data_IF_801500905913
#
_entry.id   IF_801500905913
#
_cell.length_a   1.000
_cell.length_b   1.000
_cell.length_c   1.000
_cell.angle_alpha   90.00
_cell.angle_beta   90.00
_cell.angle_gamma   90.00
#
_symmetry.space_group_name_H-M   'P 1'
#
loop_
_entity.id
_entity.type
_entity.pdbx_description
1 polymer ?
#
# COMPACT_ATOMS: atom_id res chain seq x y z
N UNK A 1 -20.73 -6.68 8.51
CA UNK A 1 -19.69 -7.44 8.05
C UNK A 1 -19.04 -8.08 9.07
N UNK A 2 -17.86 -8.83 8.55
CA UNK A 2 -16.99 -9.86 9.52
C UNK A 2 -15.66 -9.46 9.31
N UNK A 3 -15.40 -8.97 8.38
CA UNK A 3 -13.95 -8.97 7.68
C UNK A 3 -13.44 -7.31 7.13
N UNK A 4 -12.63 -6.50 7.79
CA UNK A 4 -11.86 -5.65 6.59
C UNK A 4 -11.04 -5.63 6.61
N UNK A 5 -10.03 -5.61 5.43
CA UNK A 5 -8.85 -6.40 4.77
C UNK A 5 -8.12 -4.77 4.57
N UNK A 6 -7.44 -4.79 5.22
CA UNK A 6 -6.07 -3.25 5.16
C UNK A 6 -5.14 -3.25 4.22
N UNK A 7 -5.17 -2.55 2.93
CA UNK A 7 -3.61 -2.61 2.43
C UNK A 7 -2.53 -1.89 3.38
N UNK A 8 -1.38 -2.23 3.98
CA UNK A 8 -0.58 -1.24 4.86
C UNK A 8 -0.03 -0.23 3.83
N UNK A 9 0.93 -0.01 3.20
CA UNK A 9 1.75 1.22 2.43
C UNK A 9 0.82 2.21 2.21
N UNK A 10 1.08 3.63 2.65
CA UNK A 10 -0.39 4.43 1.54
C UNK A 10 -1.71 4.67 2.45
N UNK A 11 -2.07 3.24 3.03
CA UNK A 11 -3.39 3.16 3.26
C UNK A 11 -3.05 3.13 5.08
N UNK A 12 -2.87 2.32 5.79
CA UNK A 12 -2.36 2.23 7.48
C UNK A 12 -1.04 2.96 7.67
N UNK A 13 -0.17 2.90 6.50
CA UNK A 13 1.16 3.75 6.88
C UNK A 13 0.89 4.86 6.00
N UNK A 14 1.48 6.18 6.87
CA UNK A 14 2.00 7.04 6.31
C UNK A 14 3.07 6.94 5.94
N UNK A 15 3.54 6.83 4.37
CA UNK A 15 4.77 6.33 4.14
C UNK A 15 5.15 7.21 3.21
N UNK A 16 4.27 8.01 2.65
CA UNK A 16 4.66 8.65 1.12
C UNK A 16 6.23 9.96 1.01
N UNK A 17 5.80 10.38 1.70
CA UNK A 17 7.02 11.28 1.82
C UNK A 17 8.41 10.82 2.47
N UNK A 18 8.55 9.19 2.81
CA UNK A 18 9.66 8.47 3.03
C UNK A 18 9.69 8.22 1.59
N UNK A 19 8.54 7.49 1.21
CA UNK A 19 9.27 6.69 -0.28
C UNK A 19 9.22 8.07 -1.23
N UNK A 20 8.95 9.37 -1.07
CA UNK A 20 8.85 10.20 -2.32
C UNK A 20 10.57 10.95 -1.88
N UNK A 21 11.14 10.70 -0.74
CA UNK A 21 12.61 10.96 -0.04
C UNK A 21 13.58 9.85 -0.72
N UNK A 22 13.10 8.77 -0.55
CA UNK A 22 13.71 7.53 -1.10
C UNK A 22 14.18 7.72 -2.44
N UNK A 23 13.34 7.96 -3.22
CA UNK A 23 12.83 8.07 -4.86
C UNK A 23 14.15 9.23 -5.10
N UNK A 24 13.93 10.50 -4.60
CA UNK A 24 14.80 11.56 -5.29
C UNK A 24 16.56 10.80 -4.44
N UNK A 25 16.84 10.45 -3.81
CA UNK A 25 18.05 9.95 -3.27
C UNK A 25 18.26 8.99 -4.57
N UNK A 26 17.72 8.22 -5.07
CA UNK A 26 17.67 7.45 -6.24
C UNK A 26 18.07 8.05 -7.14
N UNK A 27 17.13 8.93 -7.85
CA UNK A 27 17.17 10.22 -8.93
C UNK A 27 18.61 10.44 -9.04
N UNK A 28 18.64 10.99 -8.16
CA UNK A 28 20.23 11.70 -7.87
C UNK A 28 21.18 10.51 -7.96
N UNK A 29 21.12 9.49 -7.64
CA UNK A 29 22.56 8.76 -7.36
C UNK A 29 22.68 8.16 -8.47
N UNK A 30 21.67 7.50 -9.31
CA UNK A 30 21.36 7.00 -10.91
C UNK A 30 21.54 7.95 -11.98
N UNK A 31 21.99 9.59 -11.59
CA UNK A 31 21.96 10.91 -12.26
C UNK A 31 21.00 10.93 -13.62
N UNK A 32 19.50 10.68 -13.19
CA UNK A 32 18.49 11.08 -14.46
C UNK A 32 18.80 12.46 -14.16
N UNK A 33 18.31 12.78 -15.57
CA UNK A 33 18.46 13.55 -16.20
C UNK A 33 17.04 14.62 -15.75
N UNK A 34 16.96 14.86 -14.79
CA UNK A 34 14.89 15.79 -14.53
C UNK A 34 15.15 15.76 -13.15
N UNK A 35 14.46 17.08 -12.93
CA UNK A 35 14.54 17.67 -11.25
C UNK A 35 13.99 16.66 -10.49
N UNK A 36 14.24 16.56 -9.16
CA UNK A 36 13.29 15.99 -8.16
C UNK A 36 11.90 15.69 -8.49
N UNK A 37 11.10 14.81 -8.10
CA UNK A 37 9.89 14.61 -8.03
C UNK A 37 8.79 15.24 -6.96
N UNK A 38 8.46 15.98 -7.38
CA UNK A 38 7.22 16.84 -6.20
C UNK A 38 5.97 15.42 -5.67
N UNK A 39 5.65 16.09 -4.98
CA UNK A 39 4.30 14.95 -4.40
C UNK A 39 3.21 15.05 -5.21
N UNK A 40 2.99 15.98 -5.61
CA UNK A 40 1.99 15.46 -6.80
C UNK A 40 2.28 15.16 -7.82
N UNK A 41 3.34 15.41 -8.70
CA UNK A 41 4.11 14.61 -9.73
C UNK A 41 4.01 12.59 -9.03
N UNK A 42 4.18 12.48 -8.47
CA UNK A 42 4.61 11.23 -7.56
C UNK A 42 3.36 10.52 -7.14
N UNK A 43 2.28 11.46 -6.64
CA UNK A 43 0.89 10.53 -6.97
C UNK A 43 0.17 10.26 -8.18
N UNK A 44 0.66 11.40 -9.18
CA UNK A 44 0.19 11.19 -10.40
C UNK A 44 0.76 9.97 -11.69
N UNK A 45 2.17 9.96 -11.01
CA UNK A 45 2.49 8.79 -11.98
C UNK A 45 3.07 7.25 -11.14
N UNK A 46 2.63 7.22 -9.93
CA UNK A 46 2.47 6.31 -9.10
C UNK A 46 2.02 5.26 -9.93
N UNK A 47 2.23 3.81 -9.80
CA UNK A 47 1.12 2.95 -10.65
C UNK A 47 1.91 1.21 -9.62
N UNK A 48 1.32 0.38 -10.40
CA UNK A 48 1.31 -1.09 -10.51
C UNK A 48 1.45 -1.56 -12.21
N UNK A 49 2.42 -2.64 -12.45
CA UNK A 49 3.73 -2.45 -11.52
C UNK A 49 4.71 -2.09 -11.09
N UNK A 50 5.31 -2.04 -9.97
CA UNK A 50 6.15 -1.07 -10.14
C UNK A 50 7.09 -0.70 -10.85
N UNK A 51 7.44 -1.55 -11.52
CA UNK A 51 8.67 -1.64 -13.04
C UNK A 51 8.02 -0.65 -13.95
N UNK A 52 7.08 -0.07 -14.06
CA UNK A 52 6.01 0.96 -15.12
C UNK A 52 6.45 2.31 -14.55
N UNK A 53 5.92 2.06 -13.19
CA UNK A 53 6.13 3.28 -12.37
C UNK A 53 7.71 3.72 -12.47
N UNK A 54 8.51 3.04 -12.43
CA UNK A 54 9.95 3.56 -12.29
C UNK A 54 10.10 4.28 -13.30
N UNK A 55 9.74 3.18 -14.61
CA UNK A 55 9.57 3.74 -16.03
C UNK A 55 8.77 5.53 -16.59
N UNK A 56 7.90 5.70 -15.56
CA UNK A 56 7.49 6.77 -14.88
C UNK A 56 8.42 7.91 -14.54
N UNK A 57 9.08 7.44 -13.74
CA UNK A 57 10.13 8.39 -13.00
C UNK A 57 11.62 8.43 -14.04
N UNK A 58 11.23 8.03 -14.92
CA UNK A 58 12.65 8.19 -16.15
C UNK A 58 13.31 7.23 -16.50
N UNK A 59 13.43 6.20 -15.47
CA UNK A 59 14.42 4.62 -15.72
C UNK A 59 14.23 3.89 -17.08
N UNK A 60 15.26 3.61 -17.43
CA UNK A 60 15.17 2.91 -19.13
C UNK A 60 15.93 1.52 -18.60
N UNK A 61 15.22 0.11 -18.30
CA UNK A 61 16.12 -0.74 -18.84
C UNK A 61 16.95 -1.73 -19.29
N UNK A 62 17.43 -0.70 -20.36
CA UNK A 62 18.38 -1.33 -21.27
C UNK A 62 19.25 -0.16 -20.87
N UNK A 63 19.39 0.78 -19.90
CA UNK A 63 20.73 1.21 -19.11
C UNK A 63 21.02 0.69 -17.62
N UNK A 64 19.99 0.73 -16.69
CA UNK A 64 20.06 0.90 -15.52
C UNK A 64 19.12 -0.63 -15.21
N UNK A 65 19.61 -1.41 -14.36
CA UNK A 65 19.43 -2.44 -13.57
C UNK A 65 17.87 -2.40 -12.67
N UNK A 66 17.16 -2.85 -12.90
CA UNK A 66 16.27 -2.75 -11.58
C UNK A 66 15.88 -3.65 -10.77
N UNK A 67 17.02 -4.51 -10.86
CA UNK A 67 17.17 -5.12 -9.26
C UNK A 67 18.44 -3.66 -8.36
N UNK A 68 18.91 -3.13 -9.19
CA UNK A 68 20.26 -2.27 -8.22
C UNK A 68 19.81 -1.11 -8.49
N UNK A 69 18.07 -0.54 -8.96
CA UNK A 69 17.67 0.79 -8.47
C UNK A 69 16.48 0.83 -7.20
N UNK A 70 15.53 -0.80 -7.76
CA UNK A 70 14.96 -1.12 -6.64
C UNK A 70 15.42 -1.08 -5.03
N UNK A 71 16.94 -2.18 -5.12
CA UNK A 71 17.70 -1.91 -3.71
C UNK A 71 17.96 -1.00 -3.02
N UNK A 72 18.57 -0.08 -4.19
CA UNK A 72 19.14 1.48 -3.50
C UNK A 72 18.11 2.01 -2.98
N UNK A 73 16.76 2.11 -3.76
CA UNK A 73 15.56 2.71 -2.70
C UNK A 73 15.32 2.02 -1.73
N UNK A 74 14.78 0.71 -1.91
CA UNK A 74 15.60 -0.07 -0.49
C UNK A 74 15.76 0.25 0.66
N UNK A 75 17.00 0.33 0.34
CA UNK A 75 17.95 0.45 0.96
C UNK A 75 17.96 2.35 2.31
N UNK A 76 17.29 3.04 0.99
CA UNK A 76 17.01 4.71 1.42
C UNK A 76 15.30 4.17 2.71
N UNK A 77 14.81 3.42 1.68
CA UNK A 77 13.22 3.74 2.65
C UNK A 77 13.33 2.96 3.77
N UNK A 78 14.36 1.80 4.35
CA UNK A 78 14.53 1.44 5.26
C UNK A 78 15.68 2.31 6.50
N UNK A 79 16.63 3.35 5.57
CA UNK A 79 17.10 3.64 6.60
C UNK A 79 15.99 5.48 6.89
N UNK A 80 15.00 5.32 6.89
CA UNK A 80 14.09 6.25 7.24
C UNK A 80 12.89 6.29 7.71
N UNK A 81 13.08 4.74 8.33
CA UNK A 81 11.90 3.98 9.20
C UNK A 81 11.63 4.91 10.47
N UNK A 82 12.44 5.76 10.90
CA UNK A 82 11.94 6.67 12.22
C UNK A 82 10.81 7.41 11.22
N UNK A 83 10.99 7.90 10.09
CA UNK A 83 9.70 8.82 9.93
C UNK A 83 8.16 7.90 9.67
N UNK A 84 8.51 6.88 9.35
CA UNK A 84 6.98 6.19 9.62
C UNK A 84 6.08 6.51 10.38
N UNK A 85 4.82 6.98 9.64
CA UNK A 85 3.69 7.16 10.66
C UNK A 85 2.49 6.38 10.22
N UNK A 86 1.74 6.16 11.58
CA UNK A 86 0.43 5.39 11.30
C UNK A 86 -0.47 6.60 10.98
N UNK A 87 -1.60 6.74 9.64
CA UNK A 87 -2.43 7.49 9.48
C UNK A 87 -3.47 8.26 9.86
N UNK A 88 -3.76 8.92 11.07
CA UNK A 88 -4.84 9.46 11.54
C UNK A 88 -5.89 8.91 11.12
N UNK A 89 -6.63 8.12 12.42
CA UNK A 89 -7.81 7.28 12.50
C UNK A 89 -7.75 5.92 12.39
N UNK A 90 -6.91 5.56 11.98
CA UNK A 90 -6.35 3.94 11.57
C UNK A 90 -6.69 3.32 13.36
N UNK A 91 -6.31 3.73 14.01
CA UNK A 91 -5.96 3.31 15.41
C UNK A 91 -7.56 2.95 15.80
N UNK A 92 -8.32 4.04 15.55
CA UNK A 92 -9.72 4.54 16.17
C UNK A 92 -10.72 3.45 15.10
N UNK A 93 -10.82 3.22 14.30
CA UNK A 93 -11.34 2.36 13.30
C UNK A 93 -10.80 1.01 13.48
N UNK A 94 -9.78 0.72 13.64
CA UNK A 94 -9.52 -0.92 14.19
C UNK A 94 -10.14 -1.41 15.56
N UNK A 95 -10.21 0.00 16.07
CA UNK A 95 -10.60 -0.79 17.65
C UNK A 95 -12.23 -0.43 17.61
N UNK A 96 -12.50 0.25 17.05
CA UNK A 96 -14.11 0.05 16.67
C UNK A 96 -14.77 -1.20 15.65
N UNK A 97 -13.77 -1.62 14.63
CA UNK A 97 -14.07 -3.29 14.10
C UNK A 97 -14.22 -3.94 15.20
N UNK A 98 -13.06 -4.06 16.31
CA UNK A 98 -13.05 -4.93 17.01
C UNK A 98 -14.37 -4.80 18.34
N UNK A 99 -14.79 -3.87 18.68
CA UNK A 99 -15.87 -3.68 19.66
C UNK A 99 -16.96 -4.10 19.24
N UNK A 100 -17.50 -3.87 17.59
CA UNK A 100 -18.28 -4.55 16.51
C UNK A 100 -18.44 -6.08 16.58
N UNK A 101 -16.80 -6.85 16.67
CA UNK A 101 -16.69 -7.99 16.62
C UNK A 101 -16.47 -8.36 15.13
N UNK A 102 -15.97 -6.96 14.54
CA UNK A 102 -14.98 -7.45 12.93
C UNK A 102 -13.86 -7.64 13.10
N UNK A 103 -13.33 -8.76 12.29
CA UNK A 103 -11.83 -8.91 12.24
C UNK A 103 -11.48 -8.02 11.20
N UNK A 104 -10.30 -7.69 11.92
CA UNK A 104 -9.22 -6.71 11.05
C UNK A 104 -7.93 -7.58 10.73
N UNK A 105 -7.49 -7.25 9.07
CA UNK A 105 -6.82 -8.09 8.16
C UNK A 105 -5.66 -7.07 7.78
N UNK A 106 -4.47 -7.49 7.92
CA UNK A 106 -3.83 -6.86 6.59
C UNK A 106 -3.27 -7.67 5.89
N UNK A 107 -3.00 -6.92 4.42
CA UNK A 107 -2.60 -7.79 3.38
C UNK A 107 -1.79 -6.32 1.98
N UNK A 108 -0.71 -6.76 2.22
CA UNK A 108 0.31 -6.16 1.53
C UNK A 108 1.34 -7.57 0.80
N UNK A 109 1.81 -6.29 -0.56
CA UNK A 109 3.04 -6.90 -1.08
C UNK A 109 4.08 -7.15 -0.67
N UNK A 110 4.34 -6.34 0.97
CA UNK A 110 5.42 -6.33 1.49
C UNK A 110 5.61 -8.36 1.92
N UNK A 111 7.40 -8.29 2.00
CA UNK A 111 7.80 -9.42 2.63
C UNK A 111 7.12 -9.85 3.83
N UNK A 112 6.03 -11.38 4.39
CA UNK A 112 5.68 -11.25 5.13
C UNK A 112 6.20 -11.14 6.51
N UNK A 113 7.23 -11.65 7.07
CA UNK A 113 8.38 -11.45 7.74
C UNK A 113 8.46 -10.20 8.21
N UNK A 114 9.16 -9.04 7.10
CA UNK A 114 9.11 -7.57 6.96
C UNK A 114 8.36 -7.34 7.52
N UNK A 115 7.01 -7.59 6.91
CA UNK A 115 5.41 -6.91 7.23
C UNK A 115 5.36 -7.20 8.50
N UNK A 116 5.37 -7.94 9.42
CA UNK A 116 5.55 -8.71 10.91
C UNK A 116 5.94 -7.73 11.22
N UNK A 117 7.36 -7.58 11.21
CA UNK A 117 8.04 -6.46 11.71
C UNK A 117 7.81 -5.32 12.22
N UNK A 118 7.47 -4.78 10.83
CA UNK A 118 6.89 -3.40 10.78
C UNK A 118 5.73 -2.98 11.86
N UNK A 119 4.94 -4.32 11.96
CA UNK A 119 3.89 -4.30 12.43
C UNK A 119 3.80 -4.31 14.26
N UNK A 120 5.06 -4.70 14.61
CA UNK A 120 5.90 -5.31 15.35
C UNK A 120 5.79 -3.22 16.62
N UNK A 121 7.00 -3.14 15.44
CA UNK A 121 7.68 -1.48 15.50
C UNK A 121 6.78 -0.59 15.88
N UNK A 122 5.71 -0.15 15.02
CA UNK A 122 5.11 0.49 15.14
C UNK A 122 3.90 0.50 16.06
N UNK A 123 4.01 -0.74 16.94
CA UNK A 123 3.00 -1.52 17.83
C UNK A 123 1.48 -1.50 17.44
N UNK A 124 1.24 -1.93 16.33
CA UNK A 124 0.14 -2.06 15.80
C UNK A 124 -0.36 -3.60 15.62
N UNK A 125 0.45 -4.46 15.92
CA UNK A 125 0.45 -5.86 15.49
C UNK A 125 -0.70 -6.64 16.18
N UNK A 126 -1.01 -6.01 17.41
CA UNK A 126 -1.92 -6.88 18.31
C UNK A 126 -3.62 -6.28 17.43
N UNK A 127 -3.89 -5.37 16.94
CA UNK A 127 -4.96 -4.94 16.57
C UNK A 127 -5.34 -5.69 14.86
N UNK A 128 -4.62 -6.31 14.90
CA UNK A 128 -4.66 -7.05 13.10
C UNK A 128 -5.14 -9.10 13.87
N UNK A 129 -5.83 -9.26 13.22
CA UNK A 129 -6.19 -10.91 13.26
C UNK A 129 -5.58 -11.82 12.57
N UNK A 130 -5.21 -10.90 11.31
CA UNK A 130 -4.96 -12.12 10.59
C UNK A 130 -3.50 -11.06 9.43
N UNK A 131 -2.19 -11.41 9.43
CA UNK A 131 -1.15 -10.36 8.48
C UNK A 131 -1.32 -11.72 7.84
N UNK A 132 -1.68 -10.96 5.96
CA UNK A 132 -1.13 -11.78 4.68
C UNK A 132 0.31 -10.49 3.80
N UNK A 133 0.88 -11.54 3.89
CA UNK A 133 2.14 -10.99 3.10
C UNK A 133 2.70 -11.89 2.03
N UNK A 134 3.59 -11.42 1.27
CA UNK A 134 4.35 -12.44 -0.30
C UNK A 134 5.17 -13.18 0.54
N UNK A 135 5.80 -14.42 0.06
CA UNK A 135 6.92 -15.10 1.45
C UNK A 135 7.80 -15.18 0.41
N UNK A 136 7.79 -14.03 -0.82
CA UNK A 136 9.29 -13.95 -1.84
C UNK A 136 9.66 -12.60 -2.05
N UNK A 137 10.55 -12.31 -2.14
CA UNK A 137 11.23 -11.24 -2.47
C UNK A 137 10.84 -10.52 -4.03
N UNK A 138 10.15 -11.47 -4.42
CA UNK A 138 9.93 -10.89 -6.36
C UNK A 138 8.67 -10.54 -6.39
N UNK A 139 7.97 -9.84 -5.36
CA UNK A 139 6.60 -9.38 -5.45
C UNK A 139 5.68 -9.85 -6.53
N UNK A 140 5.18 -11.19 -6.02
CA UNK A 140 4.57 -11.71 -7.22
C UNK A 140 2.98 -10.79 -6.42
N UNK A 141 1.74 -10.73 -7.05
CA UNK A 141 0.69 -9.88 -6.95
C UNK A 141 0.19 -10.67 -5.98
N UNK A 142 0.45 -9.58 -4.68
CA UNK A 142 -0.86 -9.49 -3.43
C UNK A 142 -2.29 -10.38 -3.94
N UNK A 143 -2.82 -10.37 -4.91
CA UNK A 143 -3.74 -11.01 -5.30
C UNK A 143 -3.91 -12.42 -5.17
N UNK A 144 -2.84 -12.91 -5.61
CA UNK A 144 -2.89 -14.64 -5.27
C UNK A 144 -2.84 -15.16 -3.50
N UNK A 145 -2.50 -14.29 -3.12
CA UNK A 145 -2.73 -14.51 -1.50
C UNK A 145 -4.26 -14.03 -1.34
N UNK A 146 -4.49 -13.32 -1.51
CA UNK A 146 -6.37 -12.60 -1.71
C UNK A 146 -7.09 -13.74 -1.89
N UNK A 147 -6.37 -13.92 -2.93
CA UNK A 147 -7.68 -15.02 -4.01
C UNK A 147 -7.39 -16.76 -2.91
N UNK A 148 -6.31 -16.80 -2.28
CA UNK A 148 -6.54 -17.70 -1.67
C UNK A 148 -7.27 -17.95 0.00
N UNK A 149 -6.80 -16.56 0.39
CA UNK A 149 -7.96 -16.46 1.85
C UNK A 149 -9.09 -16.20 1.49
N UNK A 150 -9.81 -15.76 0.82
CA UNK A 150 -11.01 -15.69 0.06
C UNK A 150 -12.05 -16.67 -0.18
N UNK A 151 -11.42 -17.84 -0.36
CA UNK A 151 -12.23 -19.10 -1.06
C UNK A 151 -13.02 -19.49 -0.09
N UNK A 152 -12.83 -19.27 1.64
CA UNK A 152 -14.18 -19.62 2.16
C UNK A 152 -14.56 -19.00 3.00
N UNK A 153 -14.84 -17.71 2.68
CA UNK A 153 -15.27 -16.84 3.46
C UNK A 153 -16.46 -16.33 2.49
N UNK A 154 -17.28 -15.49 3.55
CA UNK A 154 -18.82 -15.14 2.62
C UNK A 154 -18.23 -13.08 2.12
N UNK A 155 -18.09 -13.63 1.08
CA UNK A 155 -17.14 -12.57 0.43
C UNK A 155 -18.59 -10.88 0.39
N UNK A 156 -19.70 -10.97 0.85
CA UNK A 156 -20.53 -10.44 0.93
C UNK A 156 -20.38 -9.57 2.72
N UNK A 157 -19.58 -10.15 3.32
CA UNK A 157 -19.36 -9.57 4.58
C UNK A 157 -17.85 -9.54 4.75
N UNK A 158 -17.18 -9.36 3.67
CA UNK A 158 -15.54 -8.47 3.50
C UNK A 158 -15.85 -6.95 2.92
N UNK A 159 -14.79 -6.14 2.82
CA UNK A 159 -14.50 -4.87 2.70
C UNK A 159 -12.92 -4.95 2.58
N UNK A 160 -12.57 -4.75 1.45
CA UNK A 160 -11.16 -3.89 1.10
C UNK A 160 -11.02 -2.06 1.73
N UNK A 161 -9.96 -1.57 2.25
CA UNK A 161 -9.75 -0.53 2.13
C UNK A 161 -8.04 -0.57 1.71
N UNK A 162 -8.02 0.54 0.62
CA UNK A 162 -6.60 0.76 -0.26
C UNK A 162 -6.25 2.07 -0.65
N UNK A 163 -5.42 2.59 -0.65
CA UNK A 163 -5.51 3.61 -1.94
C UNK A 163 -4.94 4.07 -3.15
N UNK A 164 -4.47 2.58 -3.68
CA UNK A 164 -3.82 3.00 -4.86
C UNK A 164 -5.54 1.91 -5.80
N UNK A 165 -5.29 1.81 -6.96
CA UNK A 165 -6.14 1.41 -8.07
C UNK A 165 -5.86 -0.10 -8.26
N UNK A 166 -4.80 -0.79 -8.01
CA UNK A 166 -4.18 -1.93 -7.21
C UNK A 166 -5.00 -3.24 -6.18
N UNK A 167 -5.35 -2.15 -5.44
CA UNK A 167 -5.89 -2.33 -4.01
C UNK A 167 -7.61 -2.42 -4.87
N UNK A 168 -7.92 -1.81 -5.56
CA UNK A 168 -9.05 -2.00 -6.34
C UNK A 168 -8.93 -3.52 -6.78
N UNK A 169 -8.16 -3.49 -7.92
CA UNK A 169 -7.81 -5.02 -8.49
C UNK A 169 -7.84 -6.07 -7.76
N UNK A 170 -7.45 -6.17 -6.88
CA UNK A 170 -7.18 -7.36 -5.99
C UNK A 170 -8.59 -7.47 -5.15
N UNK A 171 -9.56 -5.95 -4.89
CA UNK A 171 -10.59 -6.70 -4.61
C UNK A 171 -11.99 -7.17 -5.61
N UNK A 172 -12.21 -6.35 -6.62
CA UNK A 172 -12.37 -7.24 -7.66
C UNK A 172 -12.47 -9.01 -7.94
N UNK A 173 -10.93 -8.98 -8.19
CA UNK A 173 -11.00 -10.09 -8.31
C UNK A 173 -11.48 -11.02 -6.70
N UNK A 174 -11.41 -10.71 -5.71
CA UNK A 174 -11.90 -11.58 -4.88
C UNK A 174 -13.14 -11.77 -4.66
N UNK A 175 -14.20 -9.96 -5.48
CA UNK A 175 -15.39 -10.01 -5.81
C UNK A 175 -15.99 -9.48 -4.17
N UNK A 176 -15.40 -8.68 -4.07
CA UNK A 176 -15.84 -7.78 -2.62
C UNK A 176 -15.47 -6.27 -2.95
N UNK A 177 -16.34 -5.62 -1.92
CA UNK A 177 -15.95 -4.37 -2.28
C UNK A 177 -15.01 -3.82 -1.89
N UNK A 178 -14.49 -2.50 -2.44
CA UNK A 178 -13.01 -2.01 -2.00
C UNK A 178 -13.87 -0.54 -1.48
N UNK A 179 -12.94 0.00 -0.70
CA UNK A 179 -13.06 1.77 -0.73
C UNK A 179 -11.73 2.37 -0.88
N UNK A 180 -11.60 3.07 -1.70
CA UNK A 180 -10.31 4.30 -1.52
C UNK A 180 -9.66 5.36 -0.95
N UNK A 181 -8.92 5.12 -0.31
CA UNK A 181 -8.72 6.37 0.77
C UNK A 181 -7.36 7.06 0.17
N UNK A 182 -7.91 8.45 -0.37
CA UNK A 182 -7.48 9.20 -1.53
C UNK A 182 -6.15 9.94 -0.51
N UNK A 183 -5.53 9.21 0.77
CA UNK A 183 -4.43 10.37 0.91
C UNK A 183 -3.37 9.48 1.31
N UNK A 184 -3.08 8.15 0.40
CA UNK A 184 -2.16 7.30 -0.28
C UNK A 184 -1.64 7.69 -1.31
N UNK A 185 -1.17 6.52 -2.14
CA UNK A 185 -0.02 6.64 -3.25
C UNK A 185 -0.04 7.32 -4.70
N UNK A 186 -1.78 7.55 -4.36
CA UNK A 186 -2.42 7.54 -6.11
C UNK A 186 -3.41 8.82 -5.53
N UNK A 187 -2.71 9.47 -6.95
CA UNK A 187 -3.96 10.89 -6.68
C UNK A 187 -5.28 10.51 -6.51
N UNK A 188 -6.18 11.59 -6.30
CA UNK A 188 -7.52 11.28 -6.12
C UNK A 188 -8.23 10.91 -7.31
N UNK A 189 -7.92 11.94 -8.39
CA UNK A 189 -8.59 12.14 -9.47
C UNK A 189 -8.54 10.94 -10.42
N UNK A 190 -7.08 10.13 -10.17
CA UNK A 190 -7.27 8.65 -10.60
C UNK A 190 -7.89 7.53 -10.32
N UNK A 191 -8.16 7.89 -8.63
CA UNK A 191 -8.87 6.92 -8.14
C UNK A 191 -10.40 7.06 -8.51
N UNK A 192 -11.07 7.85 -8.54
CA UNK A 192 -12.42 8.46 -8.83
C UNK A 192 -12.49 8.04 -10.33
N UNK A 193 -11.70 7.88 -11.26
CA UNK A 193 -12.25 7.93 -12.29
C UNK A 193 -12.69 6.06 -12.40
N UNK A 194 -11.99 5.43 -11.41
CA UNK A 194 -12.42 4.38 -11.64
C UNK A 194 -12.65 3.69 -10.62
N UNK A 195 -13.24 4.08 -9.63
CA UNK A 195 -14.24 3.96 -8.42
C UNK A 195 -14.86 4.85 -7.81
N UNK A 196 -16.19 4.52 -7.65
CA UNK A 196 -16.94 5.87 -6.84
C UNK A 196 -16.95 5.46 -5.30
N UNK A 197 -16.80 4.71 -4.78
CA UNK A 197 -16.21 4.34 -2.95
C UNK A 197 -14.83 5.04 -2.94
N UNK A 198 -14.68 6.31 -2.66
CA UNK A 198 -13.58 7.11 -2.51
C UNK A 198 -13.94 8.26 -1.72
N UNK A 199 -13.09 8.08 -0.32
CA UNK A 199 -12.97 8.79 0.70
C UNK A 199 -11.47 9.72 0.44
N UNK A 200 -11.77 10.62 1.33
CA UNK A 200 -10.75 11.83 1.49
C UNK A 200 -9.29 11.24 2.52
N UNK A 201 -10.66 10.71 3.79
CA UNK A 201 -9.20 10.24 4.83
C UNK A 201 -10.41 9.06 5.37
N UNK A 202 -9.85 8.09 6.05
CA UNK A 202 -9.75 6.84 6.69
C UNK A 202 -11.10 7.26 7.60
N UNK A 203 -11.02 8.53 8.24
CA UNK A 203 -12.26 8.36 9.10
C UNK A 203 -13.44 8.87 8.50
N UNK A 204 -13.57 9.09 6.90
CA UNK A 204 -14.97 8.79 6.89
C UNK A 204 -15.55 7.76 6.19
N UNK A 205 -14.80 6.34 6.57
CA UNK A 205 -14.85 5.00 6.14
C UNK A 205 -16.07 4.54 6.93
N UNK A 206 -17.31 4.51 6.11
CA UNK A 206 -18.22 3.58 6.64
C UNK A 206 -18.52 2.02 6.21
N UNK A 207 -18.26 0.85 7.44
CA UNK A 207 -18.36 0.00 7.08
C UNK A 207 -19.74 -0.66 7.98
#
# INVERSE_FOLDING_TARGET
MQYVIFDFNGTVLDDIDVCLKAENYTIEHFGLKREPLTRDEYLHIFTFPVKDYYRNVGFDWNVYSYEEVGKYWFDWYCALKDEYKIHDGVIELLEENRRKGIKNIVLSASNLDALKQQLEELKIAEYFDEVLGIDNIYAGSKENIALDWIKDKNREECVMLGDTLHDLEVANAMGIRCILVANGHQAKEILTEKCDDVVDDIREVKI
#
